data_IF_119108163678
#
_entry.id   IF_119108163678
#
_cell.length_a   1.000
_cell.length_b   1.000
_cell.length_c   1.000
_cell.angle_alpha   90.00
_cell.angle_beta   90.00
_cell.angle_gamma   90.00
#
_symmetry.space_group_name_H-M   'P 1'
#
loop_
_entity.id
_entity.type
_entity.pdbx_description
1 polymer ?
#
# COMPACT_ATOMS: atom_id res chain seq x y z
N UNK A 1 14.01 12.95 1.17
CA UNK A 1 13.31 11.52 1.28
C UNK A 1 14.97 11.14 2.01
N UNK A 2 15.10 9.81 2.72
CA UNK A 2 15.83 9.58 4.13
C UNK A 2 17.00 8.50 2.92
N UNK A 3 18.07 8.26 2.30
CA UNK A 3 18.67 7.41 1.42
C UNK A 3 18.14 5.99 2.61
N UNK A 4 17.54 4.69 1.50
CA UNK A 4 17.71 3.43 1.74
C UNK A 4 19.44 2.91 2.28
N UNK A 5 18.81 2.51 3.48
CA UNK A 5 20.25 1.55 3.65
C UNK A 5 20.62 0.68 2.34
N UNK A 6 22.04 -0.04 3.02
CA UNK A 6 22.52 -0.85 1.93
C UNK A 6 22.34 -2.05 2.11
N UNK A 7 22.43 -2.94 1.07
CA UNK A 7 22.50 -4.48 2.10
C UNK A 7 21.89 -5.44 2.01
N UNK A 8 20.85 -5.01 1.74
CA UNK A 8 19.18 -5.87 1.85
C UNK A 8 19.27 -7.23 1.45
N UNK A 9 18.97 -8.16 1.72
CA UNK A 9 18.80 -9.57 1.67
C UNK A 9 17.84 -9.76 0.58
N UNK A 10 17.70 -10.69 -0.61
CA UNK A 10 16.81 -11.13 -1.13
C UNK A 10 15.51 -11.08 -0.34
N UNK A 11 15.47 -11.92 1.20
CA UNK A 11 14.75 -12.25 2.09
C UNK A 11 14.09 -11.58 2.24
N UNK A 12 14.72 -10.35 2.72
CA UNK A 12 14.17 -8.86 3.09
C UNK A 12 13.55 -8.12 2.26
N UNK A 13 13.46 -8.15 0.91
CA UNK A 13 13.59 -7.51 -0.10
C UNK A 13 12.52 -8.24 -0.71
N UNK A 14 11.93 -9.62 -0.78
CA UNK A 14 10.85 -10.23 -0.76
C UNK A 14 9.83 -10.03 0.20
N UNK A 15 10.17 -9.64 1.43
CA UNK A 15 8.97 -9.73 2.68
C UNK A 15 8.54 -8.32 2.48
N UNK A 16 9.27 -7.54 2.12
CA UNK A 16 8.32 -6.00 1.99
C UNK A 16 7.33 -6.43 0.90
N UNK A 17 8.31 -6.95 -0.30
CA UNK A 17 7.57 -6.82 -1.64
C UNK A 17 5.68 -7.20 -1.56
N UNK A 18 5.84 -8.64 -0.75
CA UNK A 18 4.62 -9.29 -0.64
C UNK A 18 4.22 -8.49 0.40
N UNK A 19 4.26 -7.96 1.65
CA UNK A 19 3.98 -7.16 2.44
C UNK A 19 2.80 -6.06 1.80
N UNK A 20 3.71 -5.11 0.85
CA UNK A 20 2.85 -4.34 0.02
C UNK A 20 2.02 -4.70 -0.59
N UNK A 21 1.75 -5.70 -1.39
CA UNK A 21 1.34 -6.58 -2.29
C UNK A 21 0.09 -7.10 -1.41
N UNK A 22 0.16 -7.77 -0.12
CA UNK A 22 -1.04 -7.91 0.77
C UNK A 22 -1.94 -6.81 0.84
N UNK A 23 -1.20 -5.67 1.31
CA UNK A 23 -1.91 -4.34 1.30
C UNK A 23 -2.43 -3.46 0.71
N UNK A 24 -2.55 -3.78 -0.45
CA UNK A 24 -2.70 -3.62 -2.09
C UNK A 24 -4.34 -4.52 -2.36
N UNK A 25 -4.35 -5.22 -2.26
CA UNK A 25 -5.26 -6.67 -2.11
C UNK A 25 -6.16 -6.77 -1.28
N UNK A 26 -5.74 -6.67 0.11
CA UNK A 26 -6.82 -6.31 1.57
C UNK A 26 -7.43 -5.27 0.97
N UNK A 27 -6.88 -3.99 0.71
CA UNK A 27 -7.59 -2.40 1.08
C UNK A 27 -8.74 -2.47 -0.43
N UNK A 28 -8.09 -3.30 -1.78
CA UNK A 28 -8.85 -3.06 -2.96
C UNK A 28 -9.98 -3.72 -3.02
N UNK A 29 -9.99 -5.40 -2.03
CA UNK A 29 -10.90 -5.78 -1.71
C UNK A 29 -11.88 -5.34 -0.58
N UNK A 30 -11.71 -4.71 0.45
CA UNK A 30 -12.02 -4.04 1.52
C UNK A 30 -13.36 -2.88 0.26
N UNK A 31 -12.96 -2.31 -0.34
CA UNK A 31 -13.40 -1.39 -1.12
C UNK A 31 -14.74 -1.78 -1.28
N UNK A 32 -14.58 -3.01 -2.40
CA UNK A 32 -15.58 -3.70 -3.01
C UNK A 32 -16.69 -3.73 -2.46
N UNK A 33 -16.03 -5.14 -1.21
CA UNK A 33 -16.68 -5.15 0.27
C UNK A 33 -17.75 -4.23 0.48
N UNK A 34 -17.22 -2.97 1.11
CA UNK A 34 -18.13 -2.00 1.75
C UNK A 34 -18.82 -1.69 0.84
N UNK A 35 -18.56 -0.90 -0.43
CA UNK A 35 -19.42 -0.46 -1.28
C UNK A 35 -20.90 -1.91 -2.09
N UNK A 36 -20.55 -3.00 -1.72
CA UNK A 36 -21.49 -3.57 -2.22
C UNK A 36 -22.65 -4.07 -0.89
N UNK A 37 -21.86 -3.75 0.49
CA UNK A 37 -22.73 -4.10 1.38
C UNK A 37 -23.72 -2.91 2.17
N UNK A 38 -23.06 -1.86 0.89
CA UNK A 38 -23.81 -0.48 1.32
C UNK A 38 -25.84 -1.32 1.18
N UNK A 39 -26.20 -1.76 0.68
CA UNK A 39 -27.83 -2.40 0.57
C UNK A 39 -28.07 -3.24 1.61
N UNK A 40 -27.56 -3.58 2.65
CA UNK A 40 -27.63 -4.62 3.79
C UNK A 40 -27.83 -3.94 5.20
N UNK A 41 -27.19 -2.17 4.90
CA UNK A 41 -27.11 -1.70 6.19
C UNK A 41 -28.19 -0.58 6.29
N UNK A 42 -28.55 -1.04 7.68
CA UNK A 42 -30.05 -0.20 7.59
C UNK A 42 -29.65 1.29 9.38
N UNK A 43 -28.58 1.13 9.36
CA UNK A 43 -28.23 2.44 10.21
C UNK A 43 -26.66 3.04 9.82
N UNK A 44 -26.23 4.15 9.97
CA UNK A 44 -24.83 4.36 9.77
C UNK A 44 -24.59 4.55 7.77
N UNK A 45 -25.47 4.48 7.23
CA UNK A 45 -25.14 4.41 5.54
C UNK A 45 -24.92 5.16 5.00
N UNK A 46 -24.43 6.52 5.77
CA UNK A 46 -23.91 7.26 5.13
C UNK A 46 -21.77 7.14 5.47
N UNK A 47 -21.78 5.96 6.49
CA UNK A 47 -20.51 5.79 6.90
C UNK A 47 -19.95 4.45 5.72
N UNK A 48 -20.67 4.12 5.35
CA UNK A 48 -20.31 2.53 4.22
C UNK A 48 -19.92 3.19 3.20
N UNK A 49 -19.96 3.75 2.47
CA UNK A 49 -19.44 4.80 1.49
C UNK A 49 -17.88 5.79 1.30
N UNK A 50 -18.17 5.78 2.37
CA UNK A 50 -16.80 6.79 3.06
C UNK A 50 -15.75 5.86 3.47
N UNK A 51 -16.16 4.82 4.17
CA UNK A 51 -14.85 3.51 4.14
C UNK A 51 -14.29 3.04 2.80
N UNK A 52 -15.88 2.48 1.75
CA UNK A 52 -14.96 2.55 0.81
C UNK A 52 -14.22 2.84 -0.02
N UNK A 53 -14.83 4.50 0.03
CA UNK A 53 -13.50 5.65 -0.44
C UNK A 53 -12.32 5.82 0.09
N UNK A 54 -12.34 5.31 1.53
CA UNK A 54 -10.76 5.67 2.34
C UNK A 54 -10.31 4.41 1.87
N UNK A 55 -10.71 3.08 1.90
CA UNK A 55 -10.14 2.00 1.33
C UNK A 55 -9.53 2.02 -0.07
N UNK A 56 -10.08 2.41 -1.07
CA UNK A 56 -9.81 3.14 -2.54
C UNK A 56 -8.35 3.71 -2.38
N UNK A 57 -8.49 5.21 -1.83
CA UNK A 57 -8.13 6.14 -1.08
C UNK A 57 -6.26 5.27 -1.05
N UNK A 58 -6.40 4.61 -0.15
CA UNK A 58 -5.27 3.41 0.60
C UNK A 58 -5.13 2.38 -0.62
N UNK A 59 -5.78 1.76 -1.16
CA UNK A 59 -5.54 1.10 -2.48
C UNK A 59 -4.48 1.81 -3.16
N UNK A 60 -4.77 2.80 -4.05
CA UNK A 60 -3.80 3.88 -4.92
C UNK A 60 -2.28 4.48 -4.23
N UNK A 61 -2.48 4.60 -3.02
CA UNK A 61 -1.30 4.38 -2.81
C UNK A 61 -0.40 3.69 -2.08
N UNK A 62 -1.02 2.51 -2.12
CA UNK A 62 -0.27 1.22 -1.79
C UNK A 62 0.39 0.48 -3.58
N UNK A 63 -0.69 0.68 -4.23
CA UNK A 63 -0.15 0.29 -5.60
C UNK A 63 1.28 1.76 -5.69
N UNK A 64 1.32 3.05 -5.46
CA UNK A 64 2.34 3.61 -5.84
C UNK A 64 3.71 3.52 -4.88
N UNK A 65 3.46 2.90 -3.98
CA UNK A 65 4.45 2.54 -2.87
C UNK A 65 5.18 1.57 -3.20
N UNK A 66 3.97 0.65 -3.97
CA UNK A 66 4.87 -0.82 -4.47
C UNK A 66 5.42 -0.76 -5.30
N UNK A 67 5.14 0.35 -6.73
CA UNK A 67 6.24 0.47 -7.80
C UNK A 67 7.10 1.27 -7.13
N UNK A 68 7.47 2.19 -6.71
CA UNK A 68 8.51 2.75 -6.10
C UNK A 68 9.42 2.30 -5.40
N UNK A 69 8.83 1.13 -4.36
CA UNK A 69 9.68 0.28 -4.10
C UNK A 69 10.16 -1.04 -5.55
N UNK A 70 9.42 -1.64 -5.88
CA UNK A 70 10.24 -2.11 -6.90
C UNK A 70 11.10 -1.81 -7.67
N UNK A 71 10.70 -0.57 -8.30
CA UNK A 71 11.60 0.02 -9.02
C UNK A 71 13.00 0.74 -8.51
N UNK A 72 13.07 0.86 -7.15
CA UNK A 72 13.99 1.21 -6.32
C UNK A 72 15.42 -0.24 -5.88
N UNK A 73 15.49 -0.95 -6.28
CA UNK A 73 16.17 -2.10 -6.25
C UNK A 73 16.21 -2.91 -7.67
N UNK A 74 17.33 -3.58 -7.96
CA UNK A 74 17.72 -4.61 -9.14
C UNK A 74 18.04 -6.00 -8.15
N UNK A 75 17.60 -6.78 -8.86
CA UNK A 75 17.60 -7.85 -8.23
C UNK A 75 18.69 -9.36 -9.01
N UNK A 76 19.55 -9.80 -8.98
CA UNK A 76 20.41 -10.36 -10.02
C UNK A 76 20.97 -11.95 -9.23
N UNK A 77 20.85 -12.51 -10.39
CA UNK A 77 21.36 -14.37 -9.93
C UNK A 77 21.80 -14.52 -10.82
N UNK A 78 23.34 -15.17 -10.34
CA UNK A 78 24.30 -15.51 -11.15
C UNK A 78 24.84 -17.06 -11.06
N UNK A 79 24.23 -17.89 -12.01
CA UNK A 79 24.22 -19.50 -12.80
C UNK A 79 23.75 -19.86 -11.77
N UNK A 80 22.37 -19.34 -11.10
CA UNK A 80 21.32 -20.45 -10.53
C UNK A 80 21.52 -20.40 -9.08
N UNK A 81 22.81 -19.53 -8.45
CA UNK A 81 23.23 -19.14 -7.11
C UNK A 81 22.64 -18.41 -6.60
N UNK A 82 22.62 -17.91 -5.16
CA UNK A 82 21.99 -16.83 -4.24
C UNK A 82 21.88 -15.52 -5.61
N UNK A 83 20.38 -14.87 -4.82
CA UNK A 83 19.68 -13.60 -5.21
C UNK A 83 20.55 -12.71 -5.02
N UNK A 84 21.61 -11.78 -5.51
CA UNK A 84 21.80 -10.52 -5.09
C UNK A 84 21.12 -9.45 -5.01
N UNK A 85 21.09 -8.27 -4.02
CA UNK A 85 19.93 -6.79 -4.12
C UNK A 85 21.34 -5.97 -4.63
N UNK A 86 20.79 -5.24 -5.16
CA UNK A 86 21.19 -3.70 -5.40
C UNK A 86 20.59 -2.62 -5.92
N UNK A 87 20.53 -1.50 -5.49
CA UNK A 87 20.16 -0.45 -5.49
C UNK A 87 20.24 -0.17 -7.36
N UNK A 88 18.74 0.26 -7.30
CA UNK A 88 18.63 0.78 -8.87
C UNK A 88 19.26 1.83 -9.08
N UNK A 89 19.10 3.18 -8.14
CA UNK A 89 19.05 4.43 -8.36
C UNK A 89 18.12 4.89 -8.15
N UNK A 90 16.84 4.54 -8.44
CA UNK A 90 15.69 5.46 -8.31
C UNK A 90 15.43 4.94 -6.75
N UNK A 91 14.90 6.18 -6.20
CA UNK A 91 14.26 6.82 -4.83
C UNK A 91 13.19 6.01 -4.83
N UNK A 92 13.10 5.55 -3.17
CA UNK A 92 11.38 5.10 -2.50
C UNK A 92 10.90 6.24 -2.40
N UNK A 93 9.58 6.57 -2.86
CA UNK A 93 9.00 7.58 -2.25
C UNK A 93 8.11 6.88 -1.16
N UNK A 94 8.44 7.27 0.07
CA UNK A 94 7.45 7.32 1.27
C UNK A 94 6.72 8.52 1.72
N UNK A 95 6.78 9.46 0.48
CA UNK A 95 5.52 10.52 0.41
C UNK A 95 4.49 10.53 0.29
N UNK A 96 3.96 9.01 -0.43
CA UNK A 96 2.76 8.62 -0.89
C UNK A 96 1.79 7.82 0.25
N UNK A 97 2.26 7.70 1.29
CA UNK A 97 1.77 7.40 2.91
C UNK A 97 1.30 8.21 2.99
N UNK A 98 2.15 9.89 3.49
CA UNK A 98 1.93 10.77 4.34
C UNK A 98 0.31 11.97 3.39
N UNK A 99 0.46 11.37 1.90
CA UNK A 99 -0.54 11.80 1.12
C UNK A 99 -1.84 11.11 1.26
N UNK A 100 -1.65 9.96 1.54
CA UNK A 100 -2.50 8.57 1.69
C UNK A 100 -3.29 8.91 3.94
N UNK A 101 -2.48 9.55 4.17
CA UNK A 101 -2.60 10.02 5.78
C UNK A 101 -3.93 11.35 5.97
N UNK A 102 -3.07 12.26 5.04
CA UNK A 102 -3.61 13.44 4.74
C UNK A 102 -5.64 13.52 4.45
N UNK A 103 -5.64 12.42 3.42
CA UNK A 103 -6.45 12.21 2.63
C UNK A 103 -7.42 11.37 3.33
N UNK A 104 -7.20 10.80 4.22
CA UNK A 104 -8.11 9.39 4.94
C UNK A 104 -8.16 9.82 6.22
N UNK A 105 -7.38 10.19 7.09
CA UNK A 105 -7.31 10.43 8.40
C UNK A 105 -8.36 11.49 9.09
N UNK A 106 -9.04 13.11 7.90
CA UNK A 106 -9.94 13.56 8.09
C UNK A 106 -11.25 12.69 8.07
N UNK A 107 -11.44 11.51 6.63
CA UNK A 107 -12.72 10.88 6.72
C UNK A 107 -13.06 9.84 7.40
N UNK A 108 -11.61 9.24 7.70
CA UNK A 108 -11.95 8.07 9.38
C UNK A 108 -12.34 8.95 10.35
N UNK A 109 -12.16 9.75 10.72
CA UNK A 109 -12.84 10.88 12.07
C UNK A 109 -14.57 11.29 11.95
N UNK A 110 -14.50 11.44 10.69
CA UNK A 110 -16.11 11.50 9.88
C UNK A 110 -16.77 10.47 10.04
N UNK A 111 -15.93 9.01 9.59
CA UNK A 111 -17.37 8.23 9.49
C UNK A 111 -17.48 7.26 10.68
N UNK A 112 -16.74 7.87 11.86
CA UNK A 112 -16.81 7.52 13.53
C UNK A 112 -18.12 8.31 13.99
N UNK A 113 -18.16 9.72 13.58
CA UNK A 113 -19.09 10.07 13.78
C UNK A 113 -20.68 9.98 13.25
N UNK A 114 -20.65 9.62 12.23
CA UNK A 114 -22.06 8.96 11.33
C UNK A 114 -22.28 7.82 11.99
#
# INVERSE_FOLDING_TARGET
MAPLPDGFSYAELNATYNGLSFGIAAMGSATIFFWLQLPNVKGYRAAIPITGLVTLIATYHCIRIFDTWSEAFTVSSKDGGDYTVQRAGSPFNDGSRYVDWLLIVPLLLIELIL
#
